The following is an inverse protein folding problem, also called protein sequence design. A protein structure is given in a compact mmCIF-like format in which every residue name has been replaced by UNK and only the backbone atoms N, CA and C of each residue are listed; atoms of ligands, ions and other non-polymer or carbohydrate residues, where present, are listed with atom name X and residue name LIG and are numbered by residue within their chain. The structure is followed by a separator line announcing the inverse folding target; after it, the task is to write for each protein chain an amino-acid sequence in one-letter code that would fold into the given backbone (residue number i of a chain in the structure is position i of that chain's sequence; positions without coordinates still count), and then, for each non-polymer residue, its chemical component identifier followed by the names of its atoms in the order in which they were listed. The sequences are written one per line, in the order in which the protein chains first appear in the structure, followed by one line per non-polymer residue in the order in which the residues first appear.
data_IF_522517552814
#
_entry.id   IF_522517552814
#
_cell.length_a   1.000
_cell.length_b   1.000
_cell.length_c   1.000
_cell.angle_alpha   90.00
_cell.angle_beta   90.00
_cell.angle_gamma   90.00
#
_symmetry.space_group_name_H-M   'P 1'
#
loop_
_entity.id
_entity.type
_entity.pdbx_description
1 polymer ?
#
# COMPACT_ATOMS: atom_id res chain seq x y z
N UNK A 1 -5.67 2.22 -38.84
CA UNK A 1 -6.66 3.22 -38.16
C UNK A 1 -6.75 2.83 -36.64
N UNK A 2 -6.30 3.85 -35.57
CA UNK A 2 -6.02 3.67 -34.51
C UNK A 2 -7.60 2.56 -34.01
N UNK A 3 -7.65 1.74 -32.96
CA UNK A 3 -8.87 1.22 -32.19
C UNK A 3 -9.18 2.17 -31.11
N UNK A 4 -10.11 2.76 -31.89
CA UNK A 4 -10.95 3.88 -30.49
C UNK A 4 -11.14 3.12 -29.14
N UNK A 5 -11.48 2.36 -29.35
CA UNK A 5 -11.48 1.21 -28.06
C UNK A 5 -10.07 1.36 -27.10
N UNK A 6 -8.90 1.18 -27.83
CA UNK A 6 -7.64 1.49 -27.11
C UNK A 6 -7.57 2.68 -26.82
N UNK A 7 -7.22 3.40 -27.40
CA UNK A 7 -7.21 4.80 -26.88
C UNK A 7 -8.54 5.34 -25.88
N UNK A 8 -9.60 4.75 -25.70
CA UNK A 8 -10.48 5.00 -24.67
C UNK A 8 -9.49 4.47 -23.01
N UNK A 9 -9.21 2.99 -23.26
CA UNK A 9 -8.48 2.20 -22.41
C UNK A 9 -7.11 2.87 -21.79
N UNK A 10 -6.05 3.56 -22.91
CA UNK A 10 -4.94 4.06 -22.25
C UNK A 10 -5.90 5.22 -21.89
N UNK A 11 -6.47 6.01 -22.25
CA UNK A 11 -6.72 7.33 -21.48
C UNK A 11 -6.98 7.21 -20.20
N UNK A 12 -8.62 6.05 -20.04
CA UNK A 12 -8.59 5.86 -18.60
C UNK A 12 -7.96 5.25 -18.18
N UNK A 13 -6.42 4.62 -18.51
CA UNK A 13 -5.71 3.92 -17.54
C UNK A 13 -4.71 5.24 -16.71
N UNK A 14 -4.30 5.94 -18.29
CA UNK A 14 -3.30 7.41 -17.53
C UNK A 14 -4.07 8.03 -16.30
N UNK A 15 -4.86 8.68 -16.65
CA UNK A 15 -5.59 9.48 -15.98
C UNK A 15 -5.77 8.77 -14.61
N UNK A 16 -6.49 7.80 -14.54
CA UNK A 16 -6.02 7.26 -12.93
C UNK A 16 -4.50 7.00 -12.48
N UNK A 17 -3.51 6.64 -13.19
CA UNK A 17 -2.01 6.22 -12.47
C UNK A 17 -1.39 7.89 -12.12
N UNK A 18 -2.11 8.84 -13.02
CA UNK A 18 -1.91 10.77 -12.60
C UNK A 18 -2.83 11.05 -11.71
N UNK A 19 -3.91 9.99 -10.91
CA UNK A 19 -4.46 10.75 -10.03
C UNK A 19 -3.97 10.90 -8.80
N UNK A 20 -4.30 11.61 -7.45
CA UNK A 20 -3.41 11.36 -6.56
C UNK A 20 -4.39 10.19 -5.49
N UNK A 21 -5.61 9.82 -5.92
CA UNK A 21 -6.02 8.89 -4.84
C UNK A 21 -5.32 7.78 -4.84
N UNK A 22 -5.04 7.63 -3.28
CA UNK A 22 -4.01 6.38 -3.01
C UNK A 22 -4.51 5.31 -2.67
N UNK A 23 -6.22 5.12 -3.09
CA UNK A 23 -7.00 4.22 -2.54
C UNK A 23 -7.07 3.33 -3.89
N UNK A 24 -6.55 3.78 -5.03
CA UNK A 24 -6.68 2.92 -6.63
C UNK A 24 -5.68 2.68 -7.08
N UNK A 25 -4.97 1.89 -7.73
CA UNK A 25 -3.76 1.26 -8.46
C UNK A 25 -4.43 0.32 -9.70
N UNK A 26 -3.88 1.02 -10.95
CA UNK A 26 -4.11 0.24 -12.29
C UNK A 26 -2.29 0.21 -12.98
N UNK A 27 -2.23 -0.85 -13.69
CA UNK A 27 -1.17 -1.20 -14.60
C UNK A 27 -1.77 -2.21 -15.59
N UNK A 28 -1.06 -1.99 -16.41
CA UNK A 28 -1.32 -2.95 -17.85
C UNK A 28 0.37 -3.31 -18.23
N UNK A 29 0.32 -4.37 -19.18
CA UNK A 29 1.54 -4.71 -20.07
C UNK A 29 1.19 -4.07 -21.63
N UNK A 30 2.38 -3.20 -22.01
CA UNK A 30 2.83 -2.75 -23.04
C UNK A 30 1.66 -3.74 -24.83
N UNK A 31 2.15 -4.41 -24.26
CA UNK A 31 1.87 -5.67 -25.38
C UNK A 31 0.31 -6.03 -25.25
N UNK A 32 -0.20 -5.59 -24.27
CA UNK A 32 -1.99 -5.87 -23.99
C UNK A 32 -2.28 -5.24 -23.17
N UNK A 33 -2.89 -4.31 -23.43
CA UNK A 33 -4.00 -3.02 -23.54
C UNK A 33 -5.48 -3.45 -22.42
N UNK A 34 -5.77 -4.42 -22.92
CA UNK A 34 -6.99 -5.01 -22.75
C UNK A 34 -7.26 -5.61 -21.62
N UNK A 35 -5.84 -5.88 -20.88
CA UNK A 35 -5.69 -6.96 -19.74
C UNK A 35 -5.02 -6.08 -18.78
N UNK A 36 -5.92 -5.94 -18.00
CA UNK A 36 -5.58 -4.56 -16.90
C UNK A 36 -5.77 -5.30 -15.67
N UNK A 37 -4.39 -5.10 -14.63
CA UNK A 37 -4.70 -5.26 -13.35
C UNK A 37 -5.03 -3.92 -12.73
N UNK A 38 -6.17 -4.22 -11.14
CA UNK A 38 -6.47 -3.32 -11.07
C UNK A 38 -5.93 -3.36 -9.50
N UNK A 39 -5.22 -2.65 -8.25
CA UNK A 39 -5.55 -3.11 -6.73
C UNK A 39 -6.37 -1.69 -6.41
N UNK A 40 -7.27 -2.02 -5.07
CA UNK A 40 -7.95 -1.31 -4.61
C UNK A 40 -7.49 -1.65 -2.94
N UNK A 41 -7.35 -0.46 -2.33
CA UNK A 41 -7.25 -0.56 -0.69
C UNK A 41 -8.68 -0.13 -0.25
N UNK A 42 -8.21 -1.58 0.89
CA UNK A 42 -10.04 -1.24 1.75
C UNK A 42 -10.06 -0.19 2.39
N UNK A 43 -11.35 0.27 2.72
CA UNK A 43 -11.46 2.06 3.07
C UNK A 43 -11.36 1.69 4.46
N UNK A 44 -10.82 2.68 5.30
CA UNK A 44 -10.85 2.84 6.75
C UNK A 44 -12.11 2.81 7.21
N UNK A 45 -11.74 2.43 8.72
CA UNK A 45 -12.99 2.36 9.62
C UNK A 45 -13.91 0.70 8.76
N UNK A 46 -13.67 0.30 8.75
CA UNK A 46 -13.90 -0.61 7.40
C UNK A 46 -13.74 -2.10 7.96
N UNK A 47 -14.56 -3.29 7.26
CA UNK A 47 -13.74 -4.53 7.97
C UNK A 47 -12.09 -5.24 7.09
N UNK A 48 -12.25 -4.02 5.83
CA UNK A 48 -10.86 -4.14 4.84
C UNK A 48 -10.28 -3.29 4.98
N UNK A 49 -10.00 -2.55 5.82
CA UNK A 49 -9.28 -1.31 6.41
C UNK A 49 -8.01 -1.96 6.17
N UNK A 50 -7.46 -0.95 5.21
CA UNK A 50 -6.16 -1.13 4.42
C UNK A 50 -5.41 -2.26 3.83
N UNK A 51 -6.76 -3.30 3.57
CA UNK A 51 -6.13 -4.74 2.89
C UNK A 51 -5.77 -4.38 1.53
N UNK A 52 -5.57 -4.93 0.17
CA UNK A 52 -4.77 -4.93 -0.50
C UNK A 52 -5.85 -5.85 -1.65
N UNK A 53 -6.60 -5.53 -2.04
CA UNK A 53 -7.45 -6.48 -2.95
C UNK A 53 -7.35 -6.42 -4.58
N UNK A 54 -6.88 -7.49 -5.01
CA UNK A 54 -6.29 -7.00 -6.66
C UNK A 54 -8.01 -8.07 -7.22
N UNK A 55 -8.00 -7.54 -8.38
CA UNK A 55 -8.99 -7.56 -9.18
C UNK A 55 -8.09 -7.45 -11.12
N UNK A 56 -8.84 -8.51 -11.73
CA UNK A 56 -8.29 -8.61 -13.15
C UNK A 56 -9.72 -8.54 -13.92
N UNK A 57 -9.30 -7.47 -14.98
CA UNK A 57 -10.21 -6.35 -15.64
C UNK A 57 -9.56 -6.88 -17.20
N UNK A 58 -10.90 -7.33 -17.71
CA UNK A 58 -10.20 -7.44 -19.52
C UNK A 58 -11.75 -6.87 -20.27
N UNK A 59 -10.82 -6.21 -20.85
CA UNK A 59 -11.22 -5.30 -21.53
C UNK A 59 -12.00 -6.20 -23.15
N UNK A 60 -13.30 -6.15 -23.74
CA UNK A 60 -13.34 -6.67 -24.62
C UNK A 60 -13.76 -5.61 -26.22
N UNK A 61 -13.76 -6.44 -27.26
CA UNK A 61 -13.53 -5.55 -28.48
C UNK A 61 -14.51 -4.13 -28.72
N UNK A 62 -15.83 -4.86 -27.88
CA UNK A 62 -16.85 -3.66 -27.87
C UNK A 62 -17.00 -2.62 -26.78
N UNK A 63 -15.98 -2.52 -26.18
CA UNK A 63 -15.36 -1.63 -25.39
C UNK A 63 -15.56 0.07 -25.74
N UNK A 64 -16.42 0.77 -25.76
CA UNK A 64 -17.32 0.68 -24.18
C UNK A 64 -18.70 0.84 -24.01
N UNK A 65 -18.94 0.22 -25.46
CA UNK A 65 -20.36 0.05 -25.58
C UNK A 65 -21.03 -1.31 -24.59
N UNK A 66 -19.90 -2.24 -23.91
CA UNK A 66 -20.50 -2.91 -23.47
C UNK A 66 -19.38 -3.29 -22.26
N UNK A 67 -20.12 -3.68 -20.76
CA UNK A 67 -18.97 -3.49 -19.87
C UNK A 67 -18.07 -4.23 -20.14
N UNK A 68 -16.10 -4.06 -19.06
CA UNK A 68 -15.42 -4.80 -18.91
C UNK A 68 -15.91 -6.05 -18.20
N UNK A 69 -15.09 -7.41 -18.23
CA UNK A 69 -15.14 -8.28 -17.22
C UNK A 69 -14.29 -8.39 -16.18
N UNK A 70 -14.93 -8.29 -14.63
CA UNK A 70 -14.08 -7.80 -13.75
C UNK A 70 -14.20 -9.14 -12.82
N UNK A 71 -12.81 -9.57 -12.25
CA UNK A 71 -12.48 -10.94 -11.49
C UNK A 71 -11.45 -10.29 -10.12
N UNK A 72 -12.63 -10.91 -9.30
CA UNK A 72 -11.60 -10.60 -7.86
C UNK A 72 -10.13 -11.44 -7.74
N UNK A 73 -8.98 -11.58 -7.50
CA UNK A 73 -8.16 -12.70 -7.37
C UNK A 73 -7.15 -13.05 -5.83
N UNK A 74 -7.81 -11.62 -5.20
CA UNK A 74 -7.68 -12.00 -3.92
C UNK A 74 -8.70 -12.86 -2.95
N UNK A 75 -9.02 -14.12 -3.42
CA UNK A 75 -9.64 -14.71 -2.68
C UNK A 75 -9.52 -16.40 -2.32
N UNK A 76 -8.00 -16.18 -2.02
CA UNK A 76 -7.49 -17.37 -1.66
C UNK A 76 -7.52 -18.70 -2.34
N UNK A 77 -7.70 -18.85 -3.67
CA UNK A 77 -7.64 -19.60 -4.46
C UNK A 77 -9.52 -20.33 -4.34
N UNK A 78 -10.20 -19.46 -4.31
CA UNK A 78 -11.84 -19.82 -4.27
C UNK A 78 -12.26 -19.60 -3.33
N UNK A 79 -11.62 -19.81 -1.45
CA UNK A 79 -12.12 -20.22 -0.96
C UNK A 79 -12.52 -19.15 0.45
N UNK A 80 -11.94 -17.80 0.17
CA UNK A 80 -12.61 -16.96 0.73
C UNK A 80 -13.35 -15.89 0.19
N UNK A 81 -14.45 -15.86 0.59
CA UNK A 81 -15.74 -14.44 0.16
C UNK A 81 -15.71 -13.26 0.98
N UNK A 82 -14.76 -12.25 0.85
CA UNK A 82 -14.81 -10.82 1.22
C UNK A 82 -15.91 -10.44 1.66
N UNK A 83 -16.87 -10.16 0.52
CA UNK A 83 -18.06 -9.58 0.42
C UNK A 83 -19.19 -10.50 -0.26
N UNK A 84 -20.49 -9.88 0.15
CA UNK A 84 -21.41 -10.74 -0.60
C UNK A 84 -21.64 -10.51 -2.05
N UNK A 85 -20.91 -9.90 -2.44
CA UNK A 85 -21.09 -9.26 -4.12
C UNK A 85 -19.38 -8.93 -4.61
N UNK A 86 -18.76 -9.95 -3.53
CA UNK A 86 -17.27 -10.48 -4.12
C UNK A 86 -16.95 -12.03 -4.21
N UNK A 87 -17.79 -12.52 -5.07
CA UNK A 87 -17.68 -14.10 -4.66
C UNK A 87 -16.77 -14.57 -4.21
N UNK A 88 -16.27 -15.90 -3.88
CA UNK A 88 -15.30 -16.68 -3.85
C UNK A 88 -14.70 -17.16 -5.17
N UNK A 89 -15.28 -17.56 -5.99
CA UNK A 89 -15.05 -17.55 -7.67
C UNK A 89 -14.32 -16.31 -7.73
N UNK A 90 -14.34 -15.23 -7.50
CA UNK A 90 -14.03 -14.05 -8.15
C UNK A 90 -14.66 -13.03 -8.73
N UNK A 91 -15.89 -14.05 -9.32
CA UNK A 91 -16.97 -12.97 -10.25
C UNK A 91 -17.50 -12.01 -9.34
N UNK A 92 -17.16 -10.87 -9.63
CA UNK A 92 -18.38 -9.87 -9.14
C UNK A 92 -20.00 -9.99 -10.10
N UNK A 93 -20.94 -10.13 -9.42
CA UNK A 93 -22.05 -10.14 -10.01
C UNK A 93 -23.01 -8.53 -10.00
N UNK A 94 -22.67 -8.23 -9.55
CA UNK A 94 -23.84 -6.83 -8.53
C UNK A 94 -24.16 -5.35 -9.64
N UNK A 95 -22.43 -5.09 -10.02
CA UNK A 95 -22.57 -3.54 -10.44
C UNK A 95 -23.51 -3.22 -11.86
N UNK A 96 -23.75 -4.44 -12.75
CA UNK A 96 -25.01 -3.42 -13.24
C UNK A 96 -26.19 -4.73 -14.21
N UNK A 97 -26.50 -4.92 -13.26
CA UNK A 97 -28.01 -6.09 -13.40
C UNK A 97 -28.83 -5.41 -12.16
N UNK A 98 -28.74 -3.91 -12.41
CA UNK A 98 -29.52 -2.98 -11.42
C UNK A 98 -31.21 -2.42 -11.90
N UNK A 99 -31.65 -2.07 -11.02
CA UNK A 99 -32.84 -1.03 -11.72
C UNK A 99 -32.32 0.33 -12.88
N UNK A 100 -33.22 0.41 -13.29
CA UNK A 100 -33.51 1.57 -14.53
C UNK A 100 -32.53 3.06 -13.75
N UNK A 101 -30.90 3.25 -14.27
CA UNK A 101 -30.00 3.91 -14.06
C UNK A 101 -28.95 3.40 -13.48
N UNK A 102 -29.03 1.79 -13.36
CA UNK A 102 -27.90 1.21 -12.84
C UNK A 102 -27.34 0.27 -13.39
N UNK A 103 -27.63 0.38 -15.35
CA UNK A 103 -27.19 -0.74 -16.07
C UNK A 103 -25.53 -0.13 -16.85
N UNK A 104 -24.87 -0.78 -17.23
CA UNK A 104 -23.62 -0.16 -17.55
C UNK A 104 -24.39 0.58 -18.85
N UNK A 105 -22.99 1.61 -19.14
CA UNK A 105 -23.29 2.66 -20.03
C UNK A 105 -21.67 3.13 -20.12
N UNK A 106 -22.00 3.79 -22.04
CA UNK A 106 -20.29 4.10 -22.25
C UNK A 106 -20.02 5.26 -21.66
N UNK A 107 -20.96 5.63 -20.79
CA UNK A 107 -19.93 7.18 -20.10
C UNK A 107 -19.56 6.61 -18.99
N UNK A 108 -19.71 5.49 -18.10
CA UNK A 108 -18.90 4.64 -17.16
C UNK A 108 -17.56 4.54 -17.95
N UNK A 109 -16.39 4.16 -16.78
CA UNK A 109 -15.06 4.22 -17.08
C UNK A 109 -14.25 3.05 -16.27
N UNK A 110 -13.46 2.84 -16.24
CA UNK A 110 -12.86 2.17 -15.85
C UNK A 110 -12.73 2.52 -13.77
N UNK A 111 -12.36 3.87 -13.66
CA UNK A 111 -12.45 4.57 -12.62
C UNK A 111 -13.49 4.55 -11.82
N UNK A 112 -15.13 4.66 -12.31
CA UNK A 112 -15.84 4.73 -12.06
C UNK A 112 -16.36 2.56 -11.53
N UNK A 113 -16.10 1.67 -12.17
CA UNK A 113 -16.21 0.72 -11.68
C UNK A 113 -15.25 0.59 -10.24
N UNK A 114 -14.14 1.07 -10.40
CA UNK A 114 -13.49 0.47 -9.12
C UNK A 114 -13.47 1.21 -7.92
N UNK A 115 -14.39 2.70 -8.23
CA UNK A 115 -15.34 2.84 -7.14
C UNK A 115 -16.38 2.01 -6.47
N UNK A 116 -17.28 2.11 -7.56
CA UNK A 116 -18.01 1.47 -7.08
C UNK A 116 -17.63 -0.53 -6.59
N UNK A 117 -16.58 -0.78 -6.52
CA UNK A 117 -16.58 -2.19 -6.19
C UNK A 117 -15.79 -1.66 -4.34
N UNK A 118 -15.21 -0.23 -4.32
CA UNK A 118 -14.97 0.43 -3.24
C UNK A 118 -16.03 0.50 -2.54
N UNK A 119 -17.05 0.67 -3.31
CA UNK A 119 -18.28 1.21 -2.07
C UNK A 119 -18.86 -0.01 -2.14
N UNK A 120 -18.80 -1.05 -2.00
CA UNK A 120 -19.59 -2.55 -1.96
C UNK A 120 -18.12 -2.98 -0.21
N UNK A 121 -17.20 -2.38 -0.16
CA UNK A 121 -16.42 -2.54 1.06
C UNK A 121 -16.80 -2.08 2.41
N UNK A 122 -18.21 -1.77 2.60
CA UNK A 122 -18.60 -1.12 3.54
C UNK A 122 -18.34 -1.36 4.95
N UNK A 123 -18.85 -0.40 5.90
CA UNK A 123 -18.54 -0.46 6.94
C UNK A 123 -19.47 -2.22 7.86
N UNK A 124 -20.16 -1.93 7.31
CA UNK A 124 -21.60 -3.09 7.82
C UNK A 124 -21.54 -4.38 6.32
N UNK A 125 -20.83 -5.15 5.83
CA UNK A 125 -20.93 -5.71 4.80
C UNK A 125 -22.30 -7.03 4.44
N UNK A 126 -23.27 -6.58 6.37
CA UNK A 126 -24.23 -7.74 6.04
C UNK A 126 -25.38 -7.27 5.29
N UNK A 127 -25.54 -5.69 4.82
CA UNK A 127 -26.55 -5.11 4.08
C UNK A 127 -25.91 -5.33 2.33
N UNK A 128 -25.44 -5.82 1.87
CA UNK A 128 -25.05 -6.45 0.55
C UNK A 128 -25.70 -7.68 0.55
N UNK A 129 -26.32 -8.00 1.29
CA UNK A 129 -26.35 -9.48 0.91
C UNK A 129 -28.40 -9.34 0.53
N UNK A 130 -28.73 -9.75 -0.60
CA UNK A 130 -30.20 -9.86 -1.13
C UNK A 130 -31.14 -10.17 -0.10
N UNK A 131 -32.10 -9.25 0.22
CA UNK A 131 -32.96 -9.26 0.92
C UNK A 131 -32.56 -8.79 2.41
N UNK A 132 -31.63 -7.79 2.55
CA UNK A 132 -31.30 -7.51 4.14
C UNK A 132 -30.43 -5.95 3.48
N UNK A 133 -31.52 -5.38 2.72
CA UNK A 133 -31.11 -3.91 2.58
C UNK A 133 -31.92 -2.70 3.45
N UNK A 134 -32.78 -3.75 3.85
CA UNK A 134 -33.54 -2.59 4.77
C UNK A 134 -34.08 -3.43 6.02
N UNK A 135 -32.79 -4.09 6.97
CA UNK A 135 -32.94 -4.99 7.78
C UNK A 135 -33.28 -3.96 9.14
N UNK A 136 -34.41 -3.92 9.37
CA UNK A 136 -35.11 -2.84 10.38
C UNK A 136 -35.51 -3.63 11.37
N UNK A 137 -35.94 -4.95 11.25
CA UNK A 137 -36.76 -5.42 12.36
C UNK A 137 -36.01 -5.61 13.65
N UNK A 138 -36.44 -6.06 14.53
CA UNK A 138 -35.98 -6.12 16.04
C UNK A 138 -34.72 -7.59 16.11
N UNK A 139 -35.14 -8.23 14.97
CA UNK A 139 -34.18 -9.55 14.95
C UNK A 139 -33.32 -9.05 14.21
N UNK A 140 -33.67 -8.38 13.01
CA UNK A 140 -32.34 -8.14 12.09
C UNK A 140 -31.61 -7.00 13.11
N UNK A 141 -31.83 -6.01 14.05
CA UNK A 141 -31.01 -5.29 14.38
C UNK A 141 -30.01 -5.73 15.27
N UNK A 142 -30.94 -6.59 15.77
CA UNK A 142 -29.64 -8.26 17.21
C UNK A 142 -28.58 -9.06 16.33
N UNK A 143 -28.91 -9.56 15.17
CA UNK A 143 -28.18 -10.20 13.77
C UNK A 143 -27.78 -9.11 13.68
N UNK A 144 -27.75 -8.10 13.16
CA UNK A 144 -26.91 -6.77 12.61
C UNK A 144 -26.24 -6.59 13.84
N UNK A 145 -26.21 -6.57 14.64
CA UNK A 145 -25.21 -6.36 15.85
C UNK A 145 -24.35 -7.62 16.37
N UNK A 146 -25.11 -8.93 16.12
CA UNK A 146 -24.08 -10.07 16.10
C UNK A 146 -22.96 -10.25 15.18
N UNK A 147 -23.56 -9.95 14.36
CA UNK A 147 -22.72 -9.54 12.65
C UNK A 147 -21.33 -8.69 12.98
N UNK A 148 -21.54 -7.47 13.36
CA UNK A 148 -21.03 -6.44 13.68
C UNK A 148 -20.10 -6.56 14.48
N UNK A 149 -20.56 -7.39 15.88
CA UNK A 149 -19.41 -7.71 17.25
C UNK A 149 -19.08 -8.84 17.34
N UNK A 150 -19.37 -10.02 16.63
CA UNK A 150 -18.81 -11.57 16.76
C UNK A 150 -18.73 -12.34 15.87
N UNK A 151 -19.34 -11.88 15.00
CA UNK A 151 -19.72 -13.08 13.36
C UNK A 151 -19.48 -12.82 12.23
N UNK A 152 -19.08 -11.73 11.65
CA UNK A 152 -19.24 -10.85 10.45
C UNK A 152 -17.76 -10.19 10.28
N UNK A 153 -17.97 -9.33 10.65
CA UNK A 153 -16.90 -8.24 10.72
C UNK A 153 -15.57 -8.98 11.36
N UNK A 154 -15.70 -9.67 12.40
CA UNK A 154 -14.09 -10.06 13.06
C UNK A 154 -13.45 -11.36 11.85
N UNK A 155 -14.46 -12.35 11.45
CA UNK A 155 -13.59 -13.05 10.24
C UNK A 155 -13.18 -12.49 9.19
N UNK A 156 -14.00 -11.06 8.89
CA UNK A 156 -13.56 -10.56 7.55
C UNK A 156 -12.07 -9.97 7.95
N UNK A 157 -12.30 -9.27 8.93
CA UNK A 157 -10.78 -8.13 9.53
C UNK A 157 -9.85 -8.97 9.31
N UNK A 158 -9.85 -10.49 9.85
CA UNK A 158 -8.88 -11.68 10.23
C UNK A 158 -8.24 -12.11 9.15
N UNK A 159 -9.62 -12.45 8.02
CA UNK A 159 -8.88 -12.50 6.36
C UNK A 159 -8.40 -11.58 5.78
N UNK A 160 -9.24 -10.37 5.78
CA UNK A 160 -7.92 -9.60 5.26
C UNK A 160 -7.01 -9.27 5.73
N UNK A 161 -6.52 -9.25 7.29
CA UNK A 161 -5.09 -9.33 7.64
C UNK A 161 -4.24 -10.48 6.78
N UNK A 162 -5.04 -11.87 6.76
CA UNK A 162 -4.51 -12.92 6.72
C UNK A 162 -3.85 -12.73 5.47
N UNK A 163 -4.94 -12.94 4.64
CA UNK A 163 -4.65 -13.17 2.91
C UNK A 163 -4.82 -11.68 1.71
N UNK A 164 -5.00 -10.65 2.28
CA UNK A 164 -5.30 -9.34 1.18
C UNK A 164 -3.64 -8.91 1.83
N UNK A 165 -3.41 -8.89 2.88
CA UNK A 165 -1.91 -8.24 3.52
C UNK A 165 -1.20 -9.65 3.39
N UNK A 166 -0.74 -10.55 4.67
CA UNK A 166 0.32 -11.26 5.30
C UNK A 166 0.66 -12.31 4.21
N UNK A 167 0.25 -13.15 3.84
CA UNK A 167 -0.18 -14.43 2.41
C UNK A 167 0.60 -13.36 1.55
N UNK A 168 0.47 -12.34 0.73
CA UNK A 168 0.58 -11.77 -0.54
C UNK A 168 2.27 -11.37 -0.47
N UNK A 169 1.98 -10.74 1.10
CA UNK A 169 3.87 -9.70 0.99
C UNK A 169 4.74 -11.27 1.44
N UNK A 170 4.67 -11.91 2.15
CA UNK A 170 4.70 -13.67 2.30
C UNK A 170 5.05 -13.89 0.94
N UNK A 171 4.38 -14.43 -0.10
CA UNK A 171 4.56 -14.59 -0.84
C UNK A 171 5.54 -13.93 -2.01
N UNK A 172 5.22 -12.62 -1.86
CA UNK A 172 6.40 -11.79 -2.60
C UNK A 172 8.04 -11.34 -2.01
N UNK A 173 7.99 -11.45 -0.67
CA UNK A 173 8.79 -11.64 0.00
C UNK A 173 10.14 -13.34 -0.10
N UNK A 174 9.69 -14.04 -0.58
CA UNK A 174 9.70 -15.37 -0.44
C UNK A 174 9.88 -16.00 1.33
N UNK A 175 8.44 -15.65 2.19
CA UNK A 175 8.70 -15.93 3.88
C UNK A 175 8.17 -17.40 3.74
N UNK A 176 8.60 -18.35 4.07
CA UNK A 176 7.90 -19.45 4.17
C UNK A 176 7.40 -19.71 5.45
N UNK A 177 6.26 -20.74 6.18
CA UNK A 177 5.67 -19.95 7.03
C UNK A 177 6.25 -21.08 8.07
N UNK A 178 7.45 -21.35 8.35
CA UNK A 178 8.35 -21.50 9.73
C UNK A 178 9.38 -20.08 9.61
N UNK A 179 9.17 -19.19 8.69
CA UNK A 179 9.64 -17.85 9.05
C UNK A 179 11.06 -17.51 8.56
N UNK A 180 11.44 -18.67 7.15
CA UNK A 180 12.37 -18.88 6.58
C UNK A 180 12.50 -18.14 5.23
N UNK A 181 13.15 -17.23 4.95
CA UNK A 181 13.34 -16.21 3.81
C UNK A 181 13.89 -17.11 3.21
N UNK A 182 13.39 -17.46 1.63
CA UNK A 182 13.88 -18.28 0.25
C UNK A 182 13.92 -17.57 -0.62
N UNK A 183 14.92 -17.05 -1.12
CA UNK A 183 15.43 -16.25 -2.21
C UNK A 183 14.44 -17.08 -3.51
N UNK A 184 13.41 -16.46 -4.10
CA UNK A 184 12.31 -16.89 -4.80
C UNK A 184 13.51 -17.67 -5.98
N UNK A 185 12.99 -18.49 -6.80
CA UNK A 185 13.53 -19.27 -7.98
C UNK A 185 13.25 -17.98 -8.86
N UNK A 186 12.34 -17.54 -8.69
CA UNK A 186 11.91 -16.19 -10.00
C UNK A 186 13.37 -15.30 -9.79
N UNK A 187 13.46 -14.81 -8.44
CA UNK A 187 14.44 -13.73 -7.77
C UNK A 187 15.44 -14.05 -8.40
N UNK A 188 15.96 -15.26 -8.38
CA UNK A 188 17.08 -16.02 -8.90
C UNK A 188 17.43 -16.23 -10.74
N UNK A 189 16.50 -16.05 -11.42
CA UNK A 189 15.94 -16.23 -12.82
C UNK A 189 15.85 -14.98 -13.31
N UNK A 190 15.20 -13.60 -13.05
CA UNK A 190 15.13 -12.31 -13.21
C UNK A 190 16.21 -11.26 -12.59
N UNK A 191 16.78 -11.56 -11.87
CA UNK A 191 17.88 -10.89 -11.18
C UNK A 191 19.46 -11.23 -11.63
N UNK A 192 19.33 -12.55 -12.18
CA UNK A 192 20.62 -13.14 -12.93
C UNK A 192 21.66 -13.33 -11.62
N UNK A 193 21.43 -14.38 -10.79
CA UNK A 193 22.34 -14.30 -9.30
C UNK A 193 22.64 -16.07 -9.69
N UNK A 194 21.76 -16.51 -10.69
CA UNK A 194 23.03 -18.04 -11.22
C UNK A 194 23.68 -17.53 -12.39
N UNK A 195 25.04 -17.77 -12.21
CA UNK A 195 25.94 -17.63 -13.48
C UNK A 195 26.14 -18.66 -14.28
N UNK A 196 25.32 -18.70 -15.33
CA UNK A 196 24.94 -19.49 -16.16
C UNK A 196 23.58 -19.50 -17.40
N UNK A 197 23.35 -18.54 -18.56
CA UNK A 197 22.70 -18.75 -19.68
C UNK A 197 21.57 -19.31 -19.36
N UNK A 198 20.36 -19.58 -18.45
CA UNK A 198 19.03 -20.00 -18.95
C UNK A 198 18.22 -19.02 -19.72
N UNK A 199 18.01 -19.10 -20.99
CA UNK A 199 16.90 -18.90 -21.48
C UNK A 199 15.91 -18.28 -20.75
N UNK A 200 15.47 -17.91 -19.61
CA UNK A 200 14.06 -18.01 -18.64
C UNK A 200 13.16 -17.31 -19.69
N UNK A 201 12.06 -18.21 -20.33
CA UNK A 201 11.17 -17.55 -20.89
C UNK A 201 10.09 -16.28 -19.73
N UNK A 202 9.96 -15.31 -20.60
CA UNK A 202 9.49 -14.10 -20.32
C UNK A 202 8.23 -14.26 -20.04
N UNK A 203 7.55 -15.64 -20.61
CA UNK A 203 6.01 -15.84 -20.46
C UNK A 203 6.41 -16.66 -18.74
N UNK A 204 7.12 -17.00 -18.50
CA UNK A 204 7.16 -17.85 -17.15
C UNK A 204 7.32 -16.80 -15.36
N UNK A 205 7.95 -16.17 -15.69
CA UNK A 205 7.81 -14.45 -14.88
C UNK A 205 6.37 -14.40 -14.20
N UNK A 206 6.17 -14.39 -12.97
CA UNK A 206 4.49 -14.03 -12.76
C UNK A 206 4.76 -12.42 -12.96
N UNK A 207 3.96 -11.62 -13.51
CA UNK A 207 4.16 -10.46 -13.59
C UNK A 207 3.02 -9.73 -12.03
N UNK A 208 3.67 -9.07 -11.18
CA UNK A 208 3.40 -8.42 -10.19
C UNK A 208 3.47 -6.62 -10.04
N UNK A 209 2.92 -5.79 -10.96
CA UNK A 209 2.96 -4.51 -11.37
C UNK A 209 2.76 -3.76 -9.77
N UNK A 210 2.07 -4.79 -8.58
CA UNK A 210 1.78 -3.90 -7.81
C UNK A 210 3.07 -4.30 -6.33
N UNK A 211 3.68 -5.13 -6.59
CA UNK A 211 4.75 -6.08 -5.51
C UNK A 211 5.73 -4.91 -4.25
N UNK A 212 6.13 -4.37 -4.88
CA UNK A 212 6.48 -2.73 -4.84
C UNK A 212 5.67 -1.51 -3.88
N UNK A 213 4.59 -1.45 -4.46
CA UNK A 213 3.09 -0.67 -3.82
C UNK A 213 3.29 -1.51 -2.19
N UNK A 214 2.65 -2.63 -2.58
CA UNK A 214 2.46 -2.86 -1.41
C UNK A 214 3.51 -3.32 -0.41
N UNK A 215 4.95 -3.47 -0.80
CA UNK A 215 6.23 -3.31 0.69
C UNK A 215 6.06 -2.12 1.43
N UNK A 216 5.76 -0.81 0.31
CA UNK A 216 5.96 0.09 0.77
C UNK A 216 4.16 1.13 1.56
N UNK A 217 3.35 0.29 1.21
CA UNK A 217 1.82 0.75 2.23
C UNK A 217 2.18 0.03 2.98
N UNK A 218 2.40 -1.16 3.07
CA UNK A 218 2.43 -2.18 4.18
C UNK A 218 3.56 -1.32 5.54
N UNK A 219 4.55 -0.61 4.84
CA UNK A 219 5.28 -0.07 6.02
C UNK A 219 4.56 1.49 6.99
N UNK A 220 3.48 2.01 5.60
CA UNK A 220 2.80 2.85 6.45
C UNK A 220 2.09 2.47 7.52
N UNK A 221 0.99 1.39 6.97
CA UNK A 221 -0.26 1.16 7.61
C UNK A 221 0.14 -0.06 9.04
N UNK A 222 1.39 -0.29 8.86
CA UNK A 222 2.05 -1.42 10.28
C UNK A 222 1.34 -0.83 11.16
N UNK A 223 1.23 0.07 11.80
CA UNK A 223 0.73 0.33 12.98
C UNK A 223 -0.57 0.23 13.27
N UNK A 224 -1.32 0.48 12.46
CA UNK A 224 -2.49 0.05 12.49
C UNK A 224 -2.99 -1.20 12.26
N UNK A 225 -1.98 -1.92 11.25
CA UNK A 225 -2.61 -3.76 11.58
C UNK A 225 -2.18 -4.13 12.83
N UNK A 226 -1.08 -3.52 13.38
CA UNK A 226 -1.08 -3.99 14.55
C UNK A 226 -2.03 -3.37 16.18
N UNK A 227 -2.64 -2.71 15.68
CA UNK A 227 -3.16 -1.72 16.50
C UNK A 227 -4.86 -2.66 16.16
N UNK A 228 -4.98 -2.77 15.33
CA UNK A 228 -6.28 -4.21 14.97
C UNK A 228 -6.10 -5.42 15.34
N UNK A 229 -4.94 -5.51 15.88
CA UNK A 229 -4.85 -6.99 15.80
C UNK A 229 -4.84 -7.10 17.65
N UNK A 230 -4.32 -5.82 18.23
CA UNK A 230 -4.71 -5.86 19.34
C UNK A 230 -6.10 -5.65 20.57
N UNK A 231 -6.81 -4.88 19.16
CA UNK A 231 -8.38 -4.60 19.38
C UNK A 231 -9.02 -5.87 19.29
N UNK A 232 -8.25 -6.95 18.31
CA UNK A 232 -9.54 -8.21 17.87
C UNK A 232 -9.17 -9.29 19.02
N UNK A 233 -7.73 -9.20 19.59
CA UNK A 233 -7.60 -10.06 20.88
C UNK A 233 -8.30 -10.08 22.13
N UNK A 234 -8.32 -8.69 22.22
CA UNK A 234 -10.13 -8.23 23.56
C UNK A 234 -10.78 -8.91 23.14
N UNK A 235 -11.35 -9.23 22.36
CA UNK A 235 -12.63 -9.40 21.36
C UNK A 235 -12.77 -10.85 21.40
N UNK A 236 -11.63 -11.63 20.79
CA UNK A 236 -11.63 -12.80 20.21
C UNK A 236 -10.56 -13.79 20.88
N UNK A 237 -10.75 -15.28 21.03
CA UNK A 237 -9.21 -15.95 21.61
C UNK A 237 -8.98 -16.96 20.63
N UNK A 238 -7.58 -17.11 20.27
CA UNK A 238 -7.19 -18.39 19.23
C UNK A 238 -7.85 -19.55 19.21
N UNK A 239 -7.86 -19.69 18.34
CA UNK A 239 -8.20 -21.49 17.97
C UNK A 239 -9.95 -21.19 18.03
N UNK A 240 -10.66 -20.25 18.17
CA UNK A 240 -12.42 -20.05 18.23
C UNK A 240 -12.50 -19.99 16.29
N UNK A 241 -13.82 -20.96 16.20
CA UNK A 241 -14.05 -21.15 15.05
C UNK A 241 -15.08 -20.02 14.69
N UNK A 242 -14.73 -19.22 13.26
CA UNK A 242 -15.61 -18.24 13.06
C UNK A 242 -17.27 -18.82 13.09
N UNK A 243 -18.30 -18.06 13.30
CA UNK A 243 -19.42 -18.19 13.66
C UNK A 243 -19.88 -18.29 12.54
N UNK A 244 -20.81 -19.00 11.87
CA UNK A 244 -21.54 -19.45 10.94
C UNK A 244 -23.14 -18.29 10.28
N UNK A 245 -23.43 -17.94 9.09
CA UNK A 245 -24.49 -17.24 9.24
C UNK A 245 -25.80 -17.61 8.71
N UNK A 246 -26.36 -17.09 8.65
CA UNK A 246 -27.90 -17.83 8.49
C UNK A 246 -27.96 -17.91 6.69
N UNK A 247 -27.22 -16.93 6.26
CA UNK A 247 -27.08 -16.95 4.80
C UNK A 247 -26.03 -17.75 4.18
N UNK A 248 -25.08 -18.66 4.79
CA UNK A 248 -24.11 -19.25 4.54
C UNK A 248 -24.55 -21.08 4.08
N UNK A 249 -24.75 -21.07 2.79
CA UNK A 249 -24.93 -22.64 2.64
C UNK A 249 -23.65 -23.25 2.42
N UNK A 250 -24.00 -24.97 2.16
CA UNK A 250 -23.07 -25.32 1.46
C UNK A 250 -22.19 -24.74 0.69
N UNK A 251 -22.56 -24.41 -0.89
CA UNK A 251 -21.81 -23.95 -1.63
C UNK A 251 -21.13 -22.32 -1.08
N UNK A 252 -21.29 -21.78 -0.26
CA UNK A 252 -21.09 -20.36 0.42
C UNK A 252 -20.64 -20.41 1.87
N UNK A 253 -19.94 -20.45 2.29
CA UNK A 253 -19.15 -20.41 3.92
C UNK A 253 -17.68 -19.92 3.83
N UNK A 254 -17.46 -19.11 5.10
CA UNK A 254 -16.33 -18.62 5.29
C UNK A 254 -15.92 -19.34 6.67
N UNK A 255 -15.58 -20.46 6.61
CA UNK A 255 -14.76 -21.42 7.45
C UNK A 255 -13.26 -21.01 7.95
N UNK A 256 -13.07 -21.21 9.35
CA UNK A 256 -11.87 -20.87 9.35
C UNK A 256 -11.89 -20.58 11.49
N UNK A 257 -10.83 -20.18 11.86
CA UNK A 257 -10.19 -20.09 13.28
C UNK A 257 -9.76 -18.58 12.90
N UNK A 258 -9.82 -17.86 14.31
CA UNK A 258 -9.01 -16.93 14.75
C UNK A 258 -8.03 -17.29 15.18
N UNK A 259 -6.74 -16.91 14.60
CA UNK A 259 -5.32 -16.66 15.06
C UNK A 259 -4.53 -15.69 15.04
N UNK A 260 -4.76 -14.48 15.70
CA UNK A 260 -4.76 -12.99 15.80
C UNK A 260 -2.61 -13.24 16.43
N UNK A 261 -2.73 -14.27 17.22
CA UNK A 261 -1.47 -14.23 17.92
C UNK A 261 -0.34 -14.61 16.57
N UNK A 262 -0.92 -15.66 15.98
CA UNK A 262 0.07 -15.79 14.25
C UNK A 262 0.40 -14.52 14.08
N UNK A 263 -0.55 -14.28 13.48
CA UNK A 263 -0.51 -13.04 12.42
C UNK A 263 0.10 -12.03 12.95
N UNK A 264 0.05 -11.96 14.04
CA UNK A 264 0.72 -10.54 14.64
C UNK A 264 2.46 -10.97 14.48
N UNK A 265 2.52 -12.13 14.60
CA UNK A 265 4.26 -12.72 14.53
C UNK A 265 4.64 -12.45 13.08
N UNK A 266 3.72 -12.90 11.90
CA UNK A 266 3.68 -13.10 10.93
C UNK A 266 4.01 -11.87 10.41
N UNK A 267 3.37 -10.49 10.48
CA UNK A 267 3.66 -8.91 10.33
C UNK A 267 4.51 -8.64 10.93
N UNK A 268 5.24 -8.64 12.44
CA UNK A 268 6.70 -8.17 12.39
C UNK A 268 7.52 -9.15 11.53
N UNK A 269 7.80 -10.42 11.18
CA UNK A 269 8.30 -11.08 10.33
C UNK A 269 8.47 -10.78 9.11
N UNK A 270 7.25 -9.97 8.35
CA UNK A 270 7.48 -9.26 7.27
C UNK A 270 8.10 -7.67 7.52
N UNK A 271 7.75 -7.60 8.73
CA UNK A 271 8.59 -6.41 9.10
C UNK A 271 10.07 -6.19 8.57
N UNK A 272 10.17 -6.88 10.04
CA UNK A 272 11.64 -7.39 10.02
C UNK A 272 12.11 -7.54 8.28
N UNK A 273 11.82 -8.33 7.69
CA UNK A 273 12.44 -8.08 6.31
C UNK A 273 12.13 -7.09 5.52
N UNK A 274 11.52 -6.72 5.58
CA UNK A 274 11.53 -5.26 4.69
C UNK A 274 12.53 -4.34 5.22
N UNK A 275 12.31 -3.94 6.80
CA UNK A 275 13.98 -3.31 6.65
C UNK A 275 15.11 -4.04 7.05
N UNK A 276 15.25 -5.18 6.92
CA UNK A 276 16.58 -5.82 5.85
C UNK A 276 16.86 -5.44 4.44
N UNK A 277 15.81 -5.57 3.71
CA UNK A 277 15.85 -5.17 2.48
C UNK A 277 16.58 -4.08 1.82
N UNK A 278 16.46 -2.79 3.24
CA UNK A 278 17.12 -1.42 2.18
C UNK A 278 18.97 -1.65 2.09
N UNK A 279 18.85 -2.68 3.51
CA UNK A 279 20.46 -3.33 4.01
C UNK A 279 20.96 -4.05 2.81
N UNK A 280 20.29 -5.00 2.20
CA UNK A 280 20.37 -5.98 1.40
C UNK A 280 20.65 -5.04 0.12
N UNK A 281 20.25 -4.14 -0.66
CA UNK A 281 20.22 -3.05 -1.28
C UNK A 281 21.55 -2.32 -1.64
N UNK A 282 21.87 -1.98 -0.39
CA UNK A 282 23.28 -1.15 0.10
C UNK A 282 24.17 -2.41 -0.72
N UNK A 283 24.44 -3.50 -0.04
CA UNK A 283 25.44 -4.45 -0.02
C UNK A 283 25.39 -4.70 -1.22
N UNK A 284 24.32 -4.98 -2.08
CA UNK A 284 24.19 -5.49 -3.53
C UNK A 284 24.90 -4.46 -4.08
N UNK A 285 24.08 -3.40 -3.98
CA UNK A 285 24.81 -1.88 -5.12
C UNK A 285 25.97 -1.94 -4.91
N UNK A 286 26.47 -2.13 -3.60
CA UNK A 286 28.10 -1.69 -3.56
C UNK A 286 29.23 -2.85 -4.01
N UNK A 287 28.25 -3.53 -4.71
CA UNK A 287 29.29 -4.79 -5.48
C UNK A 287 29.29 -4.10 -6.95
N UNK A 288 30.88 -4.74 -7.83
CA UNK A 288 31.17 -4.21 -8.98
C UNK A 288 30.08 -4.25 -10.24
N UNK A 289 29.48 -5.31 -10.20
CA UNK A 289 28.21 -5.61 -11.25
C UNK A 289 27.34 -4.63 -10.98
N UNK A 290 26.75 -4.32 -10.05
CA UNK A 290 25.43 -2.64 -9.63
C UNK A 290 26.47 -1.56 -9.66
N UNK A 291 27.51 -1.22 -9.40
CA UNK A 291 28.24 0.09 -9.40
C UNK A 291 28.31 0.96 -10.57
N UNK A 292 28.92 -0.59 -11.85
CA UNK A 292 29.28 0.27 -13.18
C UNK A 292 27.80 -0.05 -13.64
N UNK A 293 26.71 -0.84 -13.21
CA UNK A 293 25.36 -0.46 -13.95
C UNK A 293 25.03 1.23 -13.96
N UNK A 294 24.07 0.67 -15.23
CA UNK A 294 23.28 2.16 -15.79
C UNK A 294 22.66 2.71 -14.74
N UNK A 295 21.87 2.17 -13.71
CA UNK A 295 21.07 2.48 -12.36
C UNK A 295 22.48 3.30 -11.65
N UNK A 296 23.39 2.29 -10.80
CA UNK A 296 24.52 2.93 -9.78
C UNK A 296 25.29 4.28 -10.90
N UNK A 297 25.24 4.49 -11.81
CA UNK A 297 26.21 5.81 -12.67
C UNK A 297 24.56 6.58 -12.83
N UNK A 298 23.33 6.30 -12.97
CA UNK A 298 22.39 7.09 -12.81
C UNK A 298 22.41 7.84 -11.64
N UNK A 299 22.33 7.14 -10.46
CA UNK A 299 22.61 7.46 -8.91
C UNK A 299 23.29 8.80 -8.83
N UNK A 300 24.81 8.42 -8.85
CA UNK A 300 25.94 9.12 -8.84
C UNK A 300 25.79 10.21 -9.57
N UNK A 301 25.42 10.26 -11.03
CA UNK A 301 25.39 11.56 -11.60
C UNK A 301 24.06 12.41 -10.59
N UNK A 302 22.92 11.58 -10.23
CA UNK A 302 21.28 12.65 -9.99
C UNK A 302 22.83 13.02 -8.50
N UNK A 303 22.89 12.50 -7.76
CA UNK A 303 23.79 13.19 -6.46
C UNK A 303 24.73 14.07 -6.80
N UNK A 304 25.66 14.54 -7.47
CA UNK A 304 26.43 15.32 -7.64
C UNK A 304 25.71 16.50 -8.38
N UNK A 305 24.68 16.38 -9.44
CA UNK A 305 23.63 17.66 -9.41
C UNK A 305 22.71 17.84 -8.05
N UNK A 306 21.76 17.12 -7.26
CA UNK A 306 21.53 17.63 -6.50
C UNK A 306 22.17 18.43 -5.35
N UNK A 307 24.08 17.78 -4.80
CA UNK A 307 24.92 18.58 -3.77
C UNK A 307 25.13 19.87 -4.57
N UNK A 308 26.02 19.97 -5.95
CA UNK A 308 25.77 21.35 -6.57
C UNK A 308 24.31 22.45 -6.69
N UNK A 309 23.08 21.68 -6.61
CA UNK A 309 21.51 22.82 -6.74
C UNK A 309 21.69 23.14 -4.78
N UNK A 310 21.72 22.48 -4.18
CA UNK A 310 21.81 22.33 -2.47
C UNK A 310 23.11 23.62 -2.29
N UNK A 311 24.14 23.61 -2.87
CA UNK A 311 24.93 24.94 -2.68
C UNK A 311 24.61 26.23 -2.65
N UNK A 312 23.70 26.11 -4.05
CA UNK A 312 23.29 27.55 -4.50
C UNK A 312 21.75 27.81 -3.48
N UNK A 313 21.51 26.86 -2.67
CA UNK A 313 20.22 27.19 -2.29
C UNK A 313 19.81 28.51 -0.95
N UNK A 314 18.88 28.30 -0.65
CA UNK A 314 19.14 29.82 0.71
C UNK A 314 18.71 28.67 2.03
N UNK A 315 18.49 27.32 1.86
CA UNK A 315 18.97 26.77 3.20
C UNK A 315 19.66 25.43 2.64
N UNK A 316 20.90 25.41 4.08
CA UNK A 316 22.12 24.45 3.82
C UNK A 316 21.70 23.39 4.18
N UNK A 317 20.84 22.66 3.19
CA UNK A 317 20.95 21.35 3.18
C UNK A 317 22.08 20.18 2.80
N UNK A 318 22.56 19.23 3.72
CA UNK A 318 23.60 18.39 3.49
C UNK A 318 23.21 17.04 2.20
N UNK A 319 24.25 16.54 1.99
CA UNK A 319 23.66 16.02 1.05
C UNK A 319 25.00 15.06 0.96
N UNK A 320 25.17 13.63 1.94
CA UNK A 320 26.53 12.71 2.00
C UNK A 320 26.14 11.05 0.75
N UNK A 321 27.17 10.74 0.75
CA UNK A 321 26.93 9.11 0.70
C UNK A 321 27.46 8.01 1.47
N UNK A 322 26.58 7.18 1.99
CA UNK A 322 27.64 6.46 2.73
C UNK A 322 29.01 5.68 2.35
N UNK A 323 30.12 5.65 2.64
CA UNK A 323 31.29 5.06 2.36
C UNK A 323 31.24 5.19 0.49
N UNK A 324 30.69 6.17 0.02
CA UNK A 324 30.96 6.45 -1.77
C UNK A 324 30.24 5.42 -1.89
N UNK A 325 28.93 4.84 -1.48
CA UNK A 325 28.25 3.56 -2.56
C UNK A 325 26.80 4.76 -2.93
N UNK A 326 26.98 5.01 -3.76
CA UNK A 326 25.35 5.75 -4.44
C UNK A 326 23.96 4.97 -4.28
N UNK A 327 23.60 4.04 -3.61
CA UNK A 327 22.82 3.46 -3.46
C UNK A 327 22.43 3.30 -2.35
N UNK A 328 23.71 4.42 -1.44
CA UNK A 328 22.89 4.84 0.27
C UNK A 328 23.12 6.64 0.15
N UNK A 329 21.92 6.92 0.18
CA UNK A 329 22.15 8.44 0.61
C UNK A 329 21.96 9.18 2.26
N UNK A 330 22.38 10.07 2.45
CA UNK A 330 22.18 10.58 4.00
C UNK A 330 22.02 12.19 3.50
N UNK A 331 20.64 12.51 3.91
CA UNK A 331 20.10 13.71 3.71
C UNK A 331 20.11 14.62 5.37
N UNK A 332 21.07 15.35 5.06
CA UNK A 332 20.66 16.37 6.46
C UNK A 332 19.84 17.22 5.97
N UNK A 333 18.59 17.20 6.22
CA UNK A 333 17.43 18.80 6.26
C UNK A 333 17.83 19.34 7.34
N UNK A 334 17.51 21.00 7.65
CA UNK A 334 17.87 21.93 8.04
C UNK A 334 16.51 22.84 7.91
N UNK A 335 15.78 22.33 9.24
CA UNK A 335 14.50 22.89 9.46
C UNK A 335 14.03 24.63 9.28
N UNK A 336 12.73 25.10 8.37
CA UNK A 336 13.45 26.68 8.05
C UNK A 336 12.73 27.55 9.11
N UNK A 337 13.51 28.76 8.68
CA UNK A 337 13.03 29.54 9.77
C UNK A 337 11.64 30.01 10.26
N UNK A 338 11.15 30.15 11.51
CA UNK A 338 9.81 30.53 11.49
C UNK A 338 8.67 29.55 11.10
N UNK A 339 8.82 28.79 11.49
CA UNK A 339 8.37 27.52 11.03
C UNK A 339 7.90 26.35 12.25
N UNK A 340 7.18 25.63 12.62
CA UNK A 340 7.43 24.53 13.71
C UNK A 340 8.64 23.52 13.74
N UNK A 341 9.27 23.79 12.42
CA UNK A 341 10.69 22.74 12.22
C UNK A 341 12.00 23.48 12.79
N UNK A 342 11.55 24.88 13.10
CA UNK A 342 12.83 25.71 13.12
C UNK A 342 13.76 25.73 13.74
N UNK A 343 14.76 25.90 13.42
CA UNK A 343 16.14 25.20 14.13
C UNK A 343 16.18 23.63 14.44
N UNK A 344 15.61 22.91 13.86
CA UNK A 344 15.20 21.03 14.23
C UNK A 344 16.59 20.84 12.50
N UNK A 345 16.94 19.33 13.10
CA UNK A 345 17.90 19.12 12.02
C UNK A 345 17.44 17.93 12.06
N UNK A 346 17.40 17.28 11.21
CA UNK A 346 16.74 15.54 10.09
C UNK A 346 18.01 15.08 9.48
N UNK A 347 18.44 14.37 10.05
CA UNK A 347 19.13 13.36 8.68
C UNK A 347 18.02 11.88 8.46
N UNK A 348 18.18 11.87 7.52
CA UNK A 348 17.18 11.14 6.29
C UNK A 348 17.96 10.54 5.59
N UNK A 349 17.97 8.87 5.88
CA UNK A 349 18.78 8.11 5.20
C UNK A 349 17.73 7.54 4.18
N UNK A 350 18.15 7.30 2.69
CA UNK A 350 17.71 6.80 1.35
C UNK A 350 18.16 5.85 0.98
N UNK A 351 17.61 4.59 1.24
CA UNK A 351 18.56 3.45 0.51
C UNK A 351 17.27 3.25 -0.60
N UNK A 352 18.30 3.34 -1.94
CA UNK A 352 18.18 2.88 -3.73
C UNK A 352 17.85 1.63 -3.76
N UNK A 353 17.13 0.73 -4.46
CA UNK A 353 17.55 -0.88 -5.18
C UNK A 353 18.22 -0.53 -6.01
N UNK A 354 19.11 -1.67 -6.56
CA UNK A 354 19.64 -1.98 -8.12
C UNK A 354 18.62 -1.88 -8.87
N UNK A 355 17.37 -1.91 -8.76
CA UNK A 355 16.33 -2.14 -9.63
C UNK A 355 15.57 -0.98 -9.52
N UNK A 356 16.58 0.32 -9.56
CA UNK A 356 15.34 1.56 -9.18
C UNK A 356 15.27 2.18 -11.15
N UNK A 357 14.17 2.30 -11.22
CA UNK A 357 13.12 2.97 -10.26
C UNK A 357 11.91 1.83 -10.48
N UNK A 358 12.11 0.91 -10.59
CA UNK A 358 11.02 -0.49 -10.48
C UNK A 358 10.46 -0.40 -8.60
N UNK A 359 11.40 -0.72 -8.30
CA UNK A 359 11.49 -0.48 -6.61
C UNK A 359 12.04 0.85 -6.18
N UNK A 360 11.03 1.46 -5.52
CA UNK A 360 11.24 2.91 -5.23
C UNK A 360 12.07 3.06 -3.77
N UNK A 361 12.41 4.18 -2.98
CA UNK A 361 13.48 4.09 -2.35
C UNK A 361 12.95 4.02 -0.80
N UNK A 362 13.51 3.07 0.21
CA UNK A 362 13.25 3.02 1.28
C UNK A 362 14.30 4.41 2.24
N UNK A 363 13.02 4.79 2.63
CA UNK A 363 13.60 6.35 3.50
C UNK A 363 13.42 5.97 5.04
N UNK A 364 14.29 6.36 5.68
CA UNK A 364 14.53 6.55 7.16
C UNK A 364 14.53 7.42 7.45
N UNK A 365 13.80 8.37 8.62
CA UNK A 365 14.31 9.27 9.37
C UNK A 365 15.18 8.31 10.62
N UNK A 366 16.25 9.23 10.66
CA UNK A 366 16.83 8.54 11.70
C UNK A 366 17.29 8.87 13.26
N UNK A 367 16.61 10.44 12.54
CA UNK A 367 16.78 11.53 13.78
C UNK A 367 14.53 10.91 13.95
N UNK A 368 14.59 11.26 15.12
CA UNK A 368 13.60 10.95 15.48
C UNK A 368 12.37 12.11 15.34
N UNK A 369 11.07 12.37 15.03
CA UNK A 369 10.15 13.29 14.94
C UNK A 369 8.73 12.75 15.43
N UNK A 370 8.11 14.15 15.98
CA UNK A 370 6.76 13.45 16.42
C UNK A 370 5.95 13.98 15.27
N UNK A 371 5.20 13.46 14.33
CA UNK A 371 4.69 13.86 13.00
C UNK A 371 3.57 13.11 11.95
N UNK A 372 2.61 13.56 11.54
CA UNK A 372 1.47 13.30 11.12
C UNK A 372 1.97 12.23 10.00
N UNK A 373 3.24 12.48 9.29
CA UNK A 373 3.63 11.72 8.10
C UNK A 373 4.82 10.86 8.54
N UNK A 374 5.34 11.01 9.50
CA UNK A 374 6.74 9.97 9.87
C UNK A 374 6.16 9.50 10.96
N UNK A 375 6.19 7.77 10.76
CA UNK A 375 5.77 6.71 11.83
C UNK A 375 7.16 6.70 12.80
N UNK A 376 6.63 6.20 13.69
CA UNK A 376 6.81 5.63 14.68
C UNK A 376 8.73 5.33 14.87
N UNK A 377 8.64 4.75 14.19
CA UNK A 377 10.10 3.97 13.37
C UNK A 377 10.80 5.27 12.44
N UNK A 378 10.48 6.32 12.07
CA UNK A 378 11.15 7.06 10.99
C UNK A 378 10.86 6.44 9.83
N UNK A 379 10.15 6.05 9.55
CA UNK A 379 9.67 5.23 7.99
C UNK A 379 8.67 6.56 7.50
N UNK A 380 8.91 7.69 6.83
CA UNK A 380 7.88 8.83 5.99
C UNK A 380 6.90 8.60 5.13
N UNK A 381 5.73 9.34 4.84
CA UNK A 381 4.52 8.88 4.05
C UNK A 381 4.95 10.03 3.25
N UNK A 382 5.11 10.04 1.88
CA UNK A 382 5.79 11.04 1.15
C UNK A 382 5.28 10.44 -0.25
N UNK A 383 4.56 11.40 -1.39
CA UNK A 383 4.25 11.21 -2.75
C UNK A 383 5.33 12.02 -3.64
N UNK A 384 6.04 11.04 -4.37
CA UNK A 384 7.29 11.40 -5.53
C UNK A 384 6.14 11.87 -6.90
N UNK A 385 6.52 12.67 -7.82
CA UNK A 385 5.93 13.08 -8.47
C UNK A 385 5.60 11.40 -9.85
N UNK A 386 4.09 11.23 -9.87
CA UNK A 386 4.44 9.52 -10.76
C UNK A 386 4.72 9.94 -11.78
N UNK A 387 5.16 10.36 -12.91
CA UNK A 387 5.64 10.86 -14.26
C UNK A 387 7.23 10.76 -14.10
N UNK A 388 7.60 11.14 -12.66
CA UNK A 388 9.56 11.29 -12.88
C UNK A 388 9.72 10.75 -11.45
N UNK A 389 9.33 9.16 -11.23
CA UNK A 389 9.76 8.39 -10.67
C UNK A 389 11.22 8.04 -10.76
N UNK A 390 11.67 8.11 -11.45
CA UNK A 390 13.34 7.76 -11.62
C UNK A 390 14.61 9.24 -10.89
N UNK A 391 13.48 10.40 -11.08
CA UNK A 391 14.36 11.47 -10.37
C UNK A 391 14.48 11.81 -9.07
N UNK A 392 15.46 11.03 -8.46
CA UNK A 392 15.75 11.52 -6.86
C UNK A 392 15.71 12.88 -6.30
N UNK A 393 15.74 13.88 -7.19
CA UNK A 393 15.30 15.04 -6.52
C UNK A 393 14.01 15.51 -6.22
N UNK A 394 12.71 14.65 -7.43
CA UNK A 394 11.35 14.84 -6.85
C UNK A 394 11.04 13.81 -5.29
N UNK A 395 12.03 12.97 -5.19
CA UNK A 395 11.82 12.34 -4.05
C UNK A 395 12.57 13.09 -2.89
N UNK A 396 13.36 13.89 -2.75
CA UNK A 396 13.94 14.49 -1.53
C UNK A 396 12.80 15.81 -1.49
N UNK A 397 12.29 16.59 -2.39
CA UNK A 397 11.58 17.73 -2.37
C UNK A 397 9.78 17.17 -2.08
N UNK A 398 9.71 16.26 -2.42
CA UNK A 398 8.22 15.19 -1.89
C UNK A 398 8.65 15.27 -0.20
N UNK A 399 9.63 13.93 0.47
CA UNK A 399 10.07 14.47 1.60
C UNK A 399 9.81 15.66 2.40
N UNK A 400 10.57 16.41 1.66
CA UNK A 400 10.33 18.14 3.00
C UNK A 400 9.18 18.36 2.38
N UNK A 401 8.34 18.32 1.60
CA UNK A 401 7.19 18.68 1.38
C UNK A 401 6.14 18.01 2.64
N UNK A 402 6.22 16.62 3.00
CA UNK A 402 5.56 15.62 3.81
C UNK A 402 5.72 16.25 5.10
N UNK A 403 6.88 16.70 5.40
CA UNK A 403 7.58 17.51 6.41
C UNK A 403 6.79 18.76 6.57
N UNK A 404 7.12 19.62 5.97
CA UNK A 404 6.65 21.11 5.73
C UNK A 404 4.97 21.32 5.58
N UNK A 405 4.01 20.68 5.83
CA UNK A 405 2.69 20.46 5.50
C UNK A 405 2.05 20.47 6.61
N UNK A 406 1.69 21.87 6.82
CA UNK A 406 1.02 22.58 8.01
C UNK A 406 -0.44 22.40 8.03
N UNK A 407 -1.38 22.10 6.44
CA UNK A 407 -2.65 22.01 6.88
C UNK A 407 -3.55 20.91 5.59
N UNK A 408 -3.13 19.89 5.72
CA UNK A 408 -3.45 19.07 5.07
C UNK A 408 -4.81 18.58 4.96
N UNK A 409 -5.56 18.21 4.04
CA UNK A 409 -7.06 17.68 4.37
C UNK A 409 -7.05 16.41 4.99
N UNK A 410 -8.14 16.01 5.63
CA UNK A 410 -7.94 14.45 6.19
C UNK A 410 -8.32 13.62 5.10
N UNK A 411 -6.89 13.06 5.55
CA UNK A 411 -7.03 11.63 4.30
C UNK A 411 -6.20 10.20 5.39
N UNK A 412 -7.28 9.21 5.81
CA UNK A 412 -6.78 8.43 6.34
C UNK A 412 -5.81 7.31 6.24
N UNK A 413 -5.83 7.08 4.53
CA UNK A 413 -4.83 6.60 3.66
C UNK A 413 -3.46 7.06 3.83
N UNK A 414 -2.96 8.07 4.90
CA UNK A 414 -2.13 8.49 5.07
C UNK A 414 -1.53 8.28 6.18
N UNK A 415 -2.35 7.90 7.20
CA UNK A 415 -2.04 7.60 8.27
C UNK A 415 -0.88 6.55 8.78
N UNK A 416 -0.14 6.97 8.87
CA UNK A 416 1.52 6.33 9.53
C UNK A 416 1.60 6.03 11.02
N UNK A 417 1.35 7.16 12.27
CA UNK A 417 1.22 7.45 13.29
C UNK A 417 -0.16 7.62 13.55
N UNK A 418 -0.80 6.82 14.28
CA UNK A 418 -1.64 7.03 15.08
C UNK A 418 -1.52 7.96 15.70
N UNK A 419 -1.14 7.95 16.74
CA UNK A 419 -1.38 8.91 18.22
C UNK A 419 -1.09 10.56 17.11
N UNK A 420 -0.42 11.04 16.61
CA UNK A 420 0.19 12.01 15.49
C UNK A 420 -1.37 12.10 14.82
N UNK A 421 -1.69 11.09 14.40
CA UNK A 421 -2.56 12.11 13.34
C UNK A 421 -4.00 12.27 14.10
N UNK A 422 -4.54 11.72 14.93
CA UNK A 422 -5.81 11.59 16.43
C UNK A 422 -5.36 13.02 16.63
N UNK A 423 -4.12 13.79 17.49
CA UNK A 423 -4.04 14.94 17.81
C UNK A 423 -3.81 16.07 16.64
N UNK A 424 -3.58 15.87 15.62
CA UNK A 424 -3.42 16.95 14.65
C UNK A 424 -4.84 17.23 13.79
N UNK A 425 -5.52 16.11 14.15
CA UNK A 425 -7.23 16.56 12.95
C UNK A 425 -7.85 16.02 14.31
N UNK A 426 -7.87 16.50 15.63
CA UNK A 426 -8.73 16.69 16.98
C UNK A 426 -8.81 17.88 16.92
N UNK A 427 -9.58 18.09 18.39
CA UNK A 427 -9.84 19.33 18.96
C UNK A 427 -8.63 20.42 18.54
N UNK A 428 -8.95 21.98 19.34
CA UNK A 428 -7.87 22.77 19.25
C UNK A 428 -6.82 22.19 19.89
N UNK A 429 -7.23 21.94 21.35
CA UNK A 429 -6.46 21.72 22.50
C UNK A 429 -5.32 20.76 22.04
N UNK A 430 -5.92 18.84 20.75
CA UNK A 430 -5.35 18.51 20.23
C UNK A 430 -3.89 19.28 19.45
N UNK A 431 -4.62 19.93 18.76
CA UNK A 431 -3.86 20.40 17.87
C UNK A 431 -2.40 21.12 18.66
N UNK A 432 -2.84 21.67 19.94
CA UNK A 432 -1.58 22.50 20.47
C UNK A 432 -0.76 21.64 21.05
N UNK A 433 -1.39 20.27 21.67
CA UNK A 433 -0.51 19.13 21.79
C UNK A 433 -0.14 17.93 21.18
N UNK A 434 -0.32 18.58 19.06
CA UNK A 434 0.44 18.06 18.57
C UNK A 434 1.77 18.77 18.31
N UNK A 435 1.09 20.21 18.19
CA UNK A 435 2.44 21.30 17.99
C UNK A 435 3.63 21.41 19.11
N UNK A 436 2.87 21.29 20.11
CA UNK A 436 3.98 21.03 21.43
C UNK A 436 4.81 19.64 21.52
N UNK A 437 4.29 18.49 21.29
CA UNK A 437 5.29 17.46 20.66
C UNK A 437 6.33 17.15 19.65
N UNK A 438 5.76 18.18 18.53
CA UNK A 438 6.42 18.75 17.37
C UNK A 438 8.09 19.39 17.85
N UNK A 439 7.33 20.39 18.70
CA UNK A 439 8.50 20.98 18.85
C UNK A 439 9.50 20.67 19.61
N UNK A 440 9.02 19.91 20.92
CA UNK A 440 9.56 19.18 21.56
C UNK A 440 10.94 18.10 20.88
N UNK A 441 10.13 17.09 19.69
CA UNK A 441 10.87 16.38 19.20
C UNK A 441 11.89 17.24 18.35
N UNK A 442 11.26 18.24 17.76
CA UNK A 442 12.55 19.39 17.10
C UNK A 442 13.80 19.52 17.92
N UNK A 443 13.65 20.15 19.50
CA UNK A 443 14.69 20.31 20.08
C UNK A 443 15.26 19.68 20.09
N UNK A 444 14.50 18.05 20.58
CA UNK A 444 15.83 16.76 20.96
C UNK A 444 16.56 16.22 20.02
N UNK A 445 16.05 16.52 18.08
CA UNK A 445 16.58 16.43 17.14
C UNK A 445 18.29 16.90 17.04
N UNK A 446 18.28 18.16 17.82
CA UNK A 446 19.62 18.64 18.10
C UNK A 446 20.45 18.17 19.24
N UNK A 447 19.93 17.40 20.05
CA UNK A 447 21.21 16.21 21.10
C UNK A 447 21.41 15.15 20.55
N UNK A 448 20.72 14.93 19.99
CA UNK A 448 21.15 13.29 18.73
C UNK A 448 22.43 13.21 18.07
N UNK A 449 22.78 14.40 17.42
CA UNK A 449 23.83 14.39 16.83
C UNK A 449 25.05 14.86 17.57
#
# INVERSE_FOLDING_TARGET
MADQSIIRITKEIGDIQKSSDLSLAVAFKDRDVRNVKALIIGPHETPYEFGFFEFAVKFNKEYPRKSPAVTGTTTNGGRCRFNPNIYANGKETRTWRGERGEEWSAAQGLESILLSIQSLMSSNPYENEPGFEDANEPSDKKNQKDYVAKVGLTPIRHETLRISIIQKLEEFLGITGNGVVVPSAVERAEYGLDTDDFDVDDASVPWEPFKDLYKRRFLWYYDSYLETIRKAKEEVKDGQVFARMPFEGSSNSMEGKFNYTELERRLRQIKATLDDEANRWALEGATPKFKDATVGINLARQFEQIKESFKRSDVPHNIELENGNAFVWHLTYFGRPMTNLDGGLFRIKLNFSPRFPEEQPRVKFETRVFHHRIAADGTPCYFPNPNRREDVKQHIEAIIEALEEEAPPYDPRTLVQPEAHKLFWGSPDDRKMYNRRLRRSVQQSMEDM
#
